data_IF_702008469250
#
_entry.id   IF_702008469250
#
_cell.length_a   1.000
_cell.length_b   1.000
_cell.length_c   1.000
_cell.angle_alpha   90.00
_cell.angle_beta   90.00
_cell.angle_gamma   90.00
#
_symmetry.space_group_name_H-M   'P 1'
#
loop_
_entity.id
_entity.type
_entity.pdbx_description
1 polymer ?
#
# COMPACT_ATOMS: atom_id res chain seq x y z
N UNK A 1 -9.57 -35.86 1.68
CA UNK A 1 -9.10 -35.07 2.79
C UNK A 1 -9.21 -33.46 2.26
N UNK A 2 -10.29 -32.97 3.02
CA UNK A 2 -10.84 -31.34 2.64
C UNK A 2 -9.92 -30.55 2.99
N UNK A 3 -8.94 -29.87 2.08
CA UNK A 3 -8.10 -28.60 2.91
C UNK A 3 -9.13 -27.02 3.56
N UNK A 4 -8.98 -26.89 4.57
CA UNK A 4 -9.98 -25.49 4.93
C UNK A 4 -9.14 -24.60 4.61
N UNK A 5 -9.76 -23.90 3.88
CA UNK A 5 -9.96 -22.43 3.11
C UNK A 5 -10.17 -21.51 4.03
N UNK A 6 -9.71 -21.65 5.60
CA UNK A 6 -10.14 -20.61 5.88
C UNK A 6 -9.08 -19.98 7.41
N UNK A 7 -8.08 -19.65 7.10
CA UNK A 7 -6.87 -19.49 8.45
C UNK A 7 -6.69 -17.70 8.09
N UNK A 8 -7.67 -17.06 7.70
CA UNK A 8 -7.53 -15.33 8.12
C UNK A 8 -7.95 -15.51 9.34
N UNK A 9 -7.69 -14.88 10.72
CA UNK A 9 -9.01 -14.12 11.53
C UNK A 9 -9.95 -13.61 10.95
N UNK A 10 -10.73 -13.75 11.76
CA UNK A 10 -12.08 -13.07 11.36
C UNK A 10 -12.32 -11.36 11.15
N UNK A 11 -11.44 -11.03 12.15
CA UNK A 11 -11.18 -9.27 12.26
C UNK A 11 -10.55 -8.69 11.19
N UNK A 12 -9.64 -9.74 10.48
CA UNK A 12 -8.88 -9.16 9.22
C UNK A 12 -10.34 -9.06 7.73
N UNK A 13 -11.08 -10.04 7.43
CA UNK A 13 -11.55 -10.44 6.77
C UNK A 13 -12.93 -9.23 6.45
N UNK A 14 -13.39 -8.41 7.66
CA UNK A 14 -14.76 -7.67 7.65
C UNK A 14 -14.59 -6.35 7.61
N UNK A 15 -13.10 -5.73 6.76
CA UNK A 15 -12.92 -4.47 6.70
C UNK A 15 -12.91 -3.85 5.51
N UNK A 16 -12.77 -4.92 3.97
CA UNK A 16 -12.93 -4.08 3.29
C UNK A 16 -13.82 -3.49 1.97
N UNK A 17 -14.80 -3.60 2.59
CA UNK A 17 -16.03 -3.12 1.55
C UNK A 17 -17.38 -2.39 2.02
N UNK A 18 -17.03 -1.69 3.38
CA UNK A 18 -17.92 -0.45 3.68
C UNK A 18 -17.78 0.74 2.34
N UNK A 19 -18.28 0.46 1.51
CA UNK A 19 -18.74 1.53 0.84
C UNK A 19 -19.57 2.51 1.75
N UNK A 20 -19.02 3.63 1.77
CA UNK A 20 -20.09 4.76 2.00
C UNK A 20 -21.36 4.82 1.04
N UNK A 21 -22.03 3.85 0.50
CA UNK A 21 -23.53 4.09 0.27
C UNK A 21 -24.63 4.56 1.20
N UNK A 22 -24.67 5.60 1.61
CA UNK A 22 -26.07 6.43 2.61
C UNK A 22 -26.15 7.97 1.73
N UNK A 23 -26.23 7.78 0.52
CA UNK A 23 -27.11 8.52 -0.12
C UNK A 23 -28.21 9.31 0.60
N UNK A 24 -28.13 10.29 1.18
CA UNK A 24 -29.28 11.32 1.56
C UNK A 24 -29.44 12.58 1.00
N UNK A 25 -29.91 12.86 -0.01
CA UNK A 25 -29.78 13.49 -1.00
C UNK A 25 -30.56 14.93 -0.19
N UNK A 26 -31.10 15.09 0.68
CA UNK A 26 -31.85 15.73 1.14
C UNK A 26 -31.91 17.08 2.25
N UNK A 27 -30.64 17.54 2.47
CA UNK A 27 -30.54 18.42 3.48
C UNK A 27 -30.06 19.56 2.82
N UNK A 28 -30.36 20.52 2.73
CA UNK A 28 -29.92 22.03 2.33
C UNK A 28 -28.61 22.75 3.14
N UNK A 29 -27.84 21.91 3.68
CA UNK A 29 -26.72 22.26 4.46
C UNK A 29 -25.44 21.96 3.47
N UNK A 30 -26.02 21.77 2.10
CA UNK A 30 -24.19 21.58 1.09
C UNK A 30 -23.56 22.93 0.67
N UNK A 31 -23.52 23.61 1.35
CA UNK A 31 -22.41 24.74 0.60
C UNK A 31 -21.57 24.24 0.96
N UNK A 32 -20.64 24.47 -0.45
CA UNK A 32 -19.04 24.47 -0.70
C UNK A 32 -18.06 24.07 1.04
N UNK A 33 -17.75 23.28 1.01
CA UNK A 33 -17.04 23.33 1.95
C UNK A 33 -15.73 22.47 0.98
N UNK A 34 -14.58 23.36 0.40
CA UNK A 34 -13.28 23.28 0.09
C UNK A 34 -13.06 21.84 1.20
N UNK A 35 -13.13 21.11 1.35
CA UNK A 35 -12.29 19.79 2.07
C UNK A 35 -10.90 20.13 2.09
N UNK A 36 -10.29 20.62 2.18
CA UNK A 36 -8.65 20.83 1.89
C UNK A 36 -7.95 20.05 3.19
N UNK A 37 -8.01 18.62 2.47
CA UNK A 37 -7.59 17.57 3.54
C UNK A 37 -6.20 18.00 3.81
N UNK A 38 -5.58 17.93 4.46
CA UNK A 38 -3.86 17.82 5.53
C UNK A 38 -3.13 16.92 4.67
N UNK A 39 -2.26 16.99 3.67
CA UNK A 39 -1.06 16.32 3.49
C UNK A 39 -0.33 15.47 4.62
N UNK A 40 -0.71 14.49 4.61
CA UNK A 40 0.21 13.74 5.47
C UNK A 40 1.76 14.09 5.40
N UNK A 41 2.41 13.60 6.47
CA UNK A 41 4.04 13.71 6.60
C UNK A 41 4.37 12.38 6.32
N UNK A 42 5.56 12.44 5.68
CA UNK A 42 6.68 10.93 5.87
C UNK A 42 7.82 11.46 6.03
N UNK A 43 8.78 10.38 6.36
CA UNK A 43 10.17 10.46 6.80
C UNK A 43 10.41 10.04 5.54
N UNK A 44 10.27 9.21 5.21
CA UNK A 44 10.99 8.64 3.50
C UNK A 44 11.26 9.68 2.25
N UNK A 45 12.31 9.91 1.58
CA UNK A 45 12.30 10.66 0.70
C UNK A 45 12.68 9.74 -1.14
N UNK A 46 12.36 10.50 -1.57
CA UNK A 46 11.95 9.73 -2.98
C UNK A 46 13.76 9.79 -3.42
N UNK A 47 14.22 8.86 -3.21
CA UNK A 47 15.77 8.89 -3.66
C UNK A 47 16.18 7.63 -4.64
N UNK A 48 15.30 7.40 -6.02
CA UNK A 48 15.05 6.48 -6.85
C UNK A 48 16.63 5.81 -6.82
N UNK A 49 17.58 6.58 -7.37
CA UNK A 49 18.89 6.33 -7.48
C UNK A 49 19.42 5.07 -6.62
N UNK A 50 19.42 5.24 -5.04
CA UNK A 50 19.53 4.14 -4.07
C UNK A 50 19.00 2.91 -4.76
N UNK A 51 17.81 2.68 -5.46
CA UNK A 51 17.32 1.60 -5.79
C UNK A 51 17.63 1.02 -8.17
N UNK A 52 17.48 1.79 -8.45
CA UNK A 52 17.65 2.33 -9.75
C UNK A 52 19.16 2.06 -10.33
N UNK A 53 20.76 2.65 -9.84
CA UNK A 53 22.02 2.65 -10.40
C UNK A 53 22.66 1.08 -10.17
N UNK A 54 22.76 0.30 -9.28
CA UNK A 54 22.78 -0.93 -9.19
C UNK A 54 21.61 -1.93 -9.65
N UNK A 55 22.12 -2.80 -11.09
CA UNK A 55 21.45 -3.33 -11.62
C UNK A 55 20.85 -4.89 -10.61
N UNK A 56 21.90 -5.33 -9.67
CA UNK A 56 21.80 -6.24 -8.62
C UNK A 56 20.94 -5.95 -7.81
N UNK A 57 21.06 -4.28 -7.39
CA UNK A 57 19.84 -3.80 -6.39
C UNK A 57 18.61 -3.67 -6.86
N UNK A 58 18.63 -3.75 -7.77
CA UNK A 58 17.44 -3.30 -8.99
C UNK A 58 16.66 -4.43 -9.21
N UNK A 59 17.24 -5.13 -9.64
CA UNK A 59 16.80 -6.70 -10.00
C UNK A 59 16.27 -7.60 -8.88
N UNK A 60 17.12 -7.36 -7.43
CA UNK A 60 16.66 -8.34 -6.30
C UNK A 60 15.37 -8.14 -5.63
N UNK A 61 15.29 -6.52 -5.43
CA UNK A 61 14.12 -6.02 -4.72
C UNK A 61 12.79 -5.21 -5.07
N UNK A 62 12.03 -5.90 -4.41
CA UNK A 62 10.73 -5.40 -5.25
C UNK A 62 9.74 -4.27 -4.58
N UNK A 63 8.86 -4.05 -4.74
CA UNK A 63 8.03 -3.38 -3.97
C UNK A 63 7.36 -3.18 -2.28
N UNK A 64 7.40 -4.47 -2.11
CA UNK A 64 7.60 -4.35 -0.60
C UNK A 64 8.84 -4.69 0.37
N UNK A 65 10.15 -4.88 -0.38
CA UNK A 65 11.32 -3.87 -0.52
C UNK A 65 11.50 -2.82 -0.12
N UNK A 66 11.04 -2.05 -1.20
CA UNK A 66 10.59 -0.45 -1.60
C UNK A 66 9.73 0.44 -0.43
N UNK A 67 8.53 0.02 -0.70
CA UNK A 67 7.53 -0.02 0.59
C UNK A 67 7.91 0.39 1.72
N UNK A 68 8.94 -0.35 2.03
CA UNK A 68 9.11 -0.72 3.75
C UNK A 68 10.81 0.36 3.75
N UNK A 69 11.48 0.48 2.96
CA UNK A 69 12.50 1.14 2.82
C UNK A 69 13.83 -0.12 3.21
N UNK A 70 13.66 -1.06 3.16
CA UNK A 70 14.46 -2.39 3.19
C UNK A 70 14.86 -2.52 2.16
N UNK A 71 16.32 -3.07 1.50
CA UNK A 71 16.99 -3.57 0.44
C UNK A 71 17.40 -4.90 1.34
N UNK A 72 16.30 -6.22 1.11
CA UNK A 72 17.03 -7.62 1.57
C UNK A 72 17.97 -7.88 0.90
N UNK A 73 17.77 -7.95 -0.55
CA UNK A 73 18.48 -8.15 -1.85
C UNK A 73 17.76 -9.32 -1.78
N UNK A 74 17.02 -9.97 -1.91
CA UNK A 74 15.43 -10.78 -1.93
C UNK A 74 14.08 -10.09 -2.74
N UNK A 75 13.44 -10.74 -2.90
CA UNK A 75 12.03 -10.46 -3.39
C UNK A 75 11.16 -10.81 -1.65
N UNK A 76 10.69 -9.94 -1.06
CA UNK A 76 10.28 -9.89 -0.05
C UNK A 76 9.08 -9.87 -0.15
N UNK A 77 8.27 -10.69 0.63
CA UNK A 77 6.91 -10.99 0.87
C UNK A 77 6.25 -10.73 1.88
N UNK A 78 4.94 -10.16 2.04
CA UNK A 78 4.06 -10.23 3.26
C UNK A 78 4.32 -11.54 4.13
N UNK A 79 4.23 -11.50 5.28
CA UNK A 79 4.48 -12.33 6.41
C UNK A 79 6.19 -13.28 6.07
N UNK A 80 6.54 -13.34 5.57
CA UNK A 80 7.21 -14.09 5.14
C UNK A 80 8.64 -14.30 6.36
N UNK A 81 9.06 -13.07 7.01
CA UNK A 81 9.83 -12.78 7.96
C UNK A 81 9.46 -13.23 9.11
N UNK A 82 8.32 -13.22 9.10
CA UNK A 82 7.32 -14.32 10.38
C UNK A 82 6.79 -15.58 9.99
N UNK A 83 7.20 -16.41 8.96
CA UNK A 83 6.47 -17.65 8.93
C UNK A 83 5.50 -17.90 8.08
N UNK A 84 4.77 -16.86 7.34
CA UNK A 84 3.36 -16.83 6.96
C UNK A 84 4.20 -17.24 5.54
N UNK A 85 3.09 -18.20 5.06
CA UNK A 85 3.08 -18.23 3.51
C UNK A 85 1.64 -17.61 3.15
N UNK A 86 1.75 -16.50 2.30
CA UNK A 86 0.37 -16.04 2.10
C UNK A 86 -0.15 -17.66 0.88
N UNK A 87 -1.50 -18.00 1.61
CA UNK A 87 -2.57 -18.86 0.57
C UNK A 87 -2.55 -18.22 -0.73
N UNK A 88 -2.80 -16.90 -0.98
CA UNK A 88 -3.16 -16.30 -2.50
C UNK A 88 -3.00 -14.54 -2.39
N UNK A 89 -2.67 -14.39 -3.20
CA UNK A 89 -2.12 -12.37 -3.89
C UNK A 89 -3.69 -11.38 -3.74
N UNK A 90 -4.68 -12.14 -2.40
CA UNK A 90 -5.76 -11.04 -1.82
C UNK A 90 -4.98 -10.29 -1.33
N UNK A 91 -5.98 -9.26 -0.95
CA UNK A 91 -6.20 -8.25 -0.46
C UNK A 91 -5.55 -8.73 1.47
N UNK A 92 -6.99 -9.15 1.77
CA UNK A 92 -6.68 -9.50 3.17
C UNK A 92 -5.74 -10.31 3.74
N UNK A 93 -5.46 -11.64 3.16
CA UNK A 93 -3.76 -12.49 2.78
C UNK A 93 -2.52 -11.34 3.65
N UNK A 94 -2.63 -10.64 2.41
CA UNK A 94 -1.42 -9.47 2.11
C UNK A 94 -1.48 -8.68 3.08
N UNK A 95 -2.60 -8.33 3.23
CA UNK A 95 -2.68 -7.09 4.47
C UNK A 95 -2.10 -7.93 5.94
N UNK A 96 -2.62 -8.89 6.42
CA UNK A 96 -2.26 -9.90 7.16
C UNK A 96 -0.82 -10.06 7.44
N UNK A 97 -0.55 -11.21 6.01
CA UNK A 97 1.17 -10.64 6.22
C UNK A 97 1.97 -9.73 6.34
N UNK A 98 1.36 -8.40 6.18
CA UNK A 98 2.13 -6.91 6.17
C UNK A 98 2.19 -6.83 7.44
N UNK A 99 1.13 -7.08 8.33
CA UNK A 99 0.90 -6.72 9.84
C UNK A 99 1.65 -7.90 10.54
N UNK A 100 1.75 -9.10 10.23
CA UNK A 100 2.28 -10.04 10.76
C UNK A 100 4.16 -9.25 10.69
N UNK A 101 4.38 -8.59 9.99
CA UNK A 101 5.73 -7.67 9.25
C UNK A 101 5.94 -6.59 10.55
N UNK A 102 4.75 -6.06 10.48
CA UNK A 102 4.62 -4.68 11.88
C UNK A 102 4.29 -3.67 10.81
N UNK A 103 3.53 -4.18 10.08
CA UNK A 103 2.94 -2.89 9.78
C UNK A 103 1.29 -2.77 10.35
N UNK A 104 0.92 -1.54 10.19
CA UNK A 104 -0.11 -1.37 10.94
C UNK A 104 -1.53 -1.06 10.17
N UNK A 105 -2.36 -1.23 9.62
CA UNK A 105 -3.51 -0.94 9.14
C UNK A 105 -4.14 0.71 9.31
N UNK A 106 -4.22 1.34 8.38
CA UNK A 106 -4.89 2.64 9.19
C UNK A 106 -5.95 3.30 8.13
N UNK A 107 -7.15 4.19 8.80
CA UNK A 107 -7.93 4.02 8.36
C UNK A 107 -7.90 5.73 7.54
N UNK A 108 -8.53 5.71 6.25
CA UNK A 108 -8.47 7.11 5.62
C UNK A 108 -9.78 7.76 6.12
N UNK A 109 -9.77 9.09 6.66
CA UNK A 109 -11.05 9.81 6.89
C UNK A 109 -12.09 10.22 6.21
N UNK A 110 -11.88 9.96 4.93
CA UNK A 110 -12.79 10.09 4.05
C UNK A 110 -12.14 9.10 2.58
N UNK A 111 -12.80 9.12 1.46
CA UNK A 111 -12.53 8.57 0.23
C UNK A 111 -11.63 9.50 -0.69
N UNK A 112 -11.86 10.96 -0.14
CA UNK A 112 -10.61 12.06 -1.02
C UNK A 112 -9.45 12.61 0.10
N UNK A 113 -9.44 12.04 1.17
CA UNK A 113 -8.57 12.19 1.99
C UNK A 113 -7.44 11.70 2.50
N UNK A 114 -6.33 11.53 2.91
CA UNK A 114 -5.53 10.74 2.76
C UNK A 114 -4.94 10.37 4.38
N UNK A 115 -4.98 9.12 5.08
CA UNK A 115 -4.99 9.00 6.55
C UNK A 115 -3.67 9.98 7.29
N UNK A 116 -3.40 10.25 8.14
CA UNK A 116 -2.01 10.77 8.68
C UNK A 116 -1.54 9.14 9.42
N UNK A 117 -0.24 8.76 8.96
CA UNK A 117 0.70 7.69 10.06
C UNK A 117 1.53 8.74 11.02
N UNK A 118 1.32 7.66 11.89
CA UNK A 118 2.97 8.04 12.76
C UNK A 118 4.18 7.81 12.52
N UNK A 119 4.20 6.91 11.15
CA UNK A 119 5.55 6.53 10.59
C UNK A 119 5.64 7.26 8.99
N UNK A 120 5.42 5.82 8.31
CA UNK A 120 5.07 6.16 6.81
C UNK A 120 4.19 5.86 6.37
N UNK A 121 3.67 6.21 5.41
CA UNK A 121 2.08 6.14 4.79
C UNK A 121 2.62 4.78 3.38
N UNK A 122 1.74 4.02 3.46
CA UNK A 122 2.01 3.27 2.09
C UNK A 122 0.27 2.84 2.42
N UNK A 123 0.02 2.04 0.53
CA UNK A 123 -0.88 2.06 -0.22
C UNK A 123 -1.06 0.20 -0.65
N UNK A 124 -1.69 -0.51 -0.45
CA UNK A 124 -1.56 -1.81 -0.94
C UNK A 124 -2.98 -1.67 -2.04
N UNK A 125 -2.45 -2.44 -3.34
CA UNK A 125 -3.31 -2.16 -4.64
C UNK A 125 -3.18 -3.48 -5.18
N UNK A 126 -4.11 -4.13 -5.36
CA UNK A 126 -4.67 -5.98 -5.87
C UNK A 126 -4.72 -5.90 -7.82
N UNK A 127 -3.95 -6.90 -8.51
CA UNK A 127 -4.26 -7.26 -9.37
C UNK A 127 -5.36 -8.45 -9.20
N UNK A 128 -6.42 -8.69 -9.37
CA UNK A 128 -7.62 -9.39 -9.02
C UNK A 128 -6.97 -11.09 -9.79
N UNK A 129 -6.58 -11.95 -8.43
CA UNK A 129 -6.15 -13.52 -8.58
C UNK A 129 -4.87 -13.32 -9.93
N UNK A 130 -3.80 -12.45 -9.91
CA UNK A 130 -2.55 -12.17 -10.65
C UNK A 130 -1.88 -11.78 -9.57
N UNK A 131 -1.87 -10.33 -9.05
CA UNK A 131 -0.80 -9.98 -8.38
C UNK A 131 -1.19 -9.11 -7.55
N UNK A 132 0.12 -8.13 -6.12
CA UNK A 132 -0.34 -7.43 -5.79
C UNK A 132 0.65 -6.18 -5.79
N UNK A 133 0.24 -5.19 -5.35
CA UNK A 133 1.63 -3.59 -5.70
C UNK A 133 1.52 -3.29 -3.94
N UNK A 134 2.63 -2.10 -3.71
CA UNK A 134 2.35 -1.42 -2.93
C UNK A 134 2.92 0.16 -3.37
N UNK A 135 2.31 1.27 -2.94
CA UNK A 135 3.09 2.65 -3.30
C UNK A 135 3.60 2.97 -1.37
N UNK A 136 4.37 4.10 -1.97
CA UNK A 136 4.82 4.58 -0.41
C UNK A 136 4.41 6.10 -0.71
N UNK A 137 4.21 6.78 0.62
CA UNK A 137 4.21 8.62 0.51
C UNK A 137 5.69 8.58 0.52
N UNK A 138 6.05 9.82 -0.08
CA UNK A 138 7.49 10.34 0.58
C UNK A 138 7.43 11.51 0.83
N UNK A 139 8.51 12.97 1.41
CA UNK A 139 8.03 13.76 2.38
C UNK A 139 7.95 14.93 1.13
N UNK A 140 7.66 14.53 -0.25
CA UNK A 140 7.23 15.49 -1.22
C UNK A 140 5.87 16.15 -1.48
N UNK A 141 5.02 15.16 -0.62
CA UNK A 141 3.54 14.94 -0.65
C UNK A 141 2.88 13.81 -1.47
N UNK A 142 4.39 13.39 -2.22
CA UNK A 142 4.11 12.15 -3.55
C UNK A 142 4.35 10.75 -3.06
N UNK A 143 2.93 10.05 -3.70
CA UNK A 143 3.67 8.40 -3.92
C UNK A 143 4.64 8.35 -4.78
N UNK A 144 5.38 7.24 -4.42
CA UNK A 144 5.96 6.59 -5.25
C UNK A 144 6.22 5.04 -5.11
N UNK A 145 6.68 4.32 -6.43
CA UNK A 145 6.77 3.15 -6.09
C UNK A 145 7.87 1.98 -6.73
N UNK A 146 7.98 0.87 -7.24
CA UNK A 146 9.04 0.13 -7.76
C UNK A 146 8.24 -1.41 -7.86
N UNK A 147 7.86 -1.17 -9.17
CA UNK A 147 6.91 -2.29 -10.07
C UNK A 147 8.30 -3.93 -9.69
N UNK A 148 7.99 -4.70 -9.09
CA UNK A 148 8.94 -5.67 -9.24
C UNK A 148 10.89 -5.65 -9.06
N UNK A 149 11.11 -6.15 -10.44
CA UNK A 149 12.58 -5.77 -10.85
C UNK A 149 12.62 -4.52 -11.54
N UNK A 150 11.80 -3.79 -11.69
CA UNK A 150 11.55 -2.15 -12.74
C UNK A 150 12.11 -1.13 -11.50
N UNK A 151 12.56 -0.19 -12.54
CA UNK A 151 13.06 1.00 -11.93
C UNK A 151 11.80 1.53 -10.99
N UNK A 152 12.61 1.52 -9.24
CA UNK A 152 11.55 2.74 -8.75
C UNK A 152 11.45 3.89 -9.65
N UNK A 153 9.64 5.01 -9.54
CA UNK A 153 9.70 5.90 -10.28
C UNK A 153 8.43 6.65 -9.09
N UNK A 154 7.75 7.69 -9.35
CA UNK A 154 6.79 8.50 -8.48
C UNK A 154 6.02 8.68 -9.81
N UNK A 155 5.31 7.87 -10.59
CA UNK A 155 4.78 8.31 -11.75
C UNK A 155 4.02 6.83 -11.88
N UNK A 156 2.43 7.53 -12.60
CA UNK A 156 1.73 6.33 -12.45
C UNK A 156 1.91 5.61 -13.95
N UNK A 157 1.02 4.57 -14.36
CA UNK A 157 1.34 4.44 -15.69
C UNK A 157 0.83 5.26 -16.76
N UNK A 158 0.28 6.44 -16.93
CA UNK A 158 -0.19 7.29 -17.72
C UNK A 158 0.98 8.34 -17.11
N UNK A 159 2.13 8.31 -16.50
CA UNK A 159 3.32 9.52 -16.90
C UNK A 159 2.98 10.68 -15.88
N UNK A 160 1.55 10.54 -14.90
CA UNK A 160 1.11 11.41 -14.03
C UNK A 160 1.72 11.37 -12.75
N UNK A 161 2.21 12.23 -11.51
CA UNK A 161 2.87 12.05 -10.33
C UNK A 161 1.62 11.61 -9.35
N UNK A 162 2.00 10.57 -8.38
CA UNK A 162 0.60 10.09 -8.12
C UNK A 162 0.45 10.92 -6.38
N UNK A 163 -0.45 11.57 -6.57
CA UNK A 163 -1.41 12.33 -5.21
C UNK A 163 -1.81 11.36 -3.98
N UNK A 164 -2.95 9.98 -4.69
CA UNK A 164 -3.17 9.08 -4.43
C UNK A 164 -3.57 7.68 -5.21
N UNK A 165 -3.17 6.99 -4.20
CA UNK A 165 -2.92 5.51 -5.09
C UNK A 165 -4.72 5.02 -5.52
N UNK A 166 -5.57 5.83 -4.90
CA UNK A 166 -6.77 5.48 -5.13
C UNK A 166 -7.45 5.83 -6.64
N UNK A 167 -6.73 6.63 -7.24
CA UNK A 167 -7.36 7.49 -7.95
C UNK A 167 -5.92 7.72 -9.22
N UNK A 168 -5.13 6.74 -9.13
CA UNK A 168 -4.33 6.53 -10.01
C UNK A 168 -4.40 5.90 -11.13
N UNK A 169 -3.34 5.94 -12.14
CA UNK A 169 -4.13 5.11 -12.71
C UNK A 169 -2.85 3.60 -12.80
N UNK A 170 -3.19 2.46 -12.18
CA UNK A 170 -2.77 1.62 -11.50
C UNK A 170 -2.57 0.49 -13.20
N UNK A 171 -2.73 1.09 -14.03
CA UNK A 171 -3.33 -0.13 -14.49
C UNK A 171 -3.75 -1.48 -14.25
N UNK A 172 -3.81 -2.47 -14.49
CA UNK A 172 -4.23 -3.76 -13.93
C UNK A 172 -4.34 -4.06 -12.45
N UNK A 173 -3.40 -3.22 -11.55
CA UNK A 173 -4.06 -3.42 -10.45
C UNK A 173 -5.21 -2.21 -10.11
N UNK A 174 -6.31 -2.93 -9.99
CA UNK A 174 -8.18 -2.39 -10.01
C UNK A 174 -8.36 -2.19 -8.99
N UNK A 175 -8.08 -3.49 -7.64
CA UNK A 175 -8.90 -2.78 -6.48
C UNK A 175 -7.74 -2.14 -5.44
N UNK A 176 -8.26 -1.65 -4.96
CA UNK A 176 -7.33 -0.95 -3.70
C UNK A 176 -8.00 -1.31 -2.46
N UNK A 177 -6.86 -1.92 -1.94
CA UNK A 177 -7.57 -2.42 -0.69
C UNK A 177 -7.37 -1.92 0.50
N UNK A 178 -6.34 -1.38 0.71
CA UNK A 178 -5.92 -0.34 2.45
C UNK A 178 -5.05 0.61 2.31
N UNK A 179 -5.18 1.22 2.95
CA UNK A 179 -3.92 1.72 3.92
C UNK A 179 -2.88 1.33 4.91
N UNK A 180 -1.64 1.32 4.70
CA UNK A 180 -1.31 1.07 5.73
C UNK A 180 -0.33 1.80 6.52
N UNK A 181 0.48 2.07 7.77
CA UNK A 181 1.76 2.43 8.52
C UNK A 181 2.61 1.59 8.24
N UNK A 182 4.06 1.87 8.30
CA UNK A 182 5.21 1.57 8.04
C UNK A 182 6.38 2.42 8.70
N UNK A 183 7.43 1.49 9.39
CA UNK A 183 8.15 2.39 9.95
C UNK A 183 9.76 1.53 10.00
N UNK A 184 10.59 1.49 9.06
CA UNK A 184 11.84 1.00 8.88
C UNK A 184 12.46 0.43 10.04
N UNK A 185 12.85 0.77 10.82
CA UNK A 185 13.20 0.54 12.03
C UNK A 185 12.12 -0.61 12.77
N UNK A 186 10.99 -0.81 13.13
CA UNK A 186 10.35 -1.33 13.21
C UNK A 186 9.90 -3.13 12.47
N UNK A 187 9.74 -2.69 11.19
CA UNK A 187 9.28 -3.83 10.29
C UNK A 187 10.03 -4.79 9.97
N UNK A 188 9.93 -5.92 10.03
CA UNK A 188 11.01 -7.12 9.50
C UNK A 188 10.47 -7.93 8.66
N UNK A 189 10.75 -7.86 7.16
CA UNK A 189 10.81 -8.19 6.41
C UNK A 189 11.33 -9.49 5.18
N UNK A 190 11.09 -10.41 4.68
CA UNK A 190 11.92 -11.16 4.15
C UNK A 190 11.47 -11.75 2.40
#
# INVERSE_FOLDING_TARGET
MMMNFFNVPMNVRNHCNRQIFGNNMNNPMYTEMTSTCPNPQSSFVYQPERWNSNPAVQSSNNCYNYVNDIMTNTFAQPGRANGYMSPSTTGPNLQYGSELDGMVRIEAPSNVCLPTPNGNLAALVIWPEVDYHFYRLDNDGFFSHKPGQTAARNVDNSGQMIRDPRTADRGPYTVFHCFLETNSNNVNIM
#
